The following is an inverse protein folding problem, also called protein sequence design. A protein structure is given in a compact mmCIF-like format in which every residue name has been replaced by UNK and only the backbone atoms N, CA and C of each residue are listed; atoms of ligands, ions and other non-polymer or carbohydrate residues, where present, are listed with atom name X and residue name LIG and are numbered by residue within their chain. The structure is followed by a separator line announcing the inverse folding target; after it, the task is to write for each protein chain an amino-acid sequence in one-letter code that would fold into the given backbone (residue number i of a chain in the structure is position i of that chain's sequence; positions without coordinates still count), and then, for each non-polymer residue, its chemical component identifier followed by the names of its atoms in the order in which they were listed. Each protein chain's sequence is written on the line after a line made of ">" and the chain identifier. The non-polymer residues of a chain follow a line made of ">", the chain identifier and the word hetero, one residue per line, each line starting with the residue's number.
data_IF_335311668036
#
_entry.id   IF_335311668036
#
_cell.length_a   1.000
_cell.length_b   1.000
_cell.length_c   1.000
_cell.angle_alpha   90.00
_cell.angle_beta   90.00
_cell.angle_gamma   90.00
#
_symmetry.space_group_name_H-M   'P 1'
#
loop_
_entity.id
_entity.type
_entity.pdbx_description
1 polymer ?
#
# COMPACT_ATOMS: atom_id res chain seq x y z
N UNK A 1 -7.98 -27.96 -16.68
CA UNK A 1 -7.40 -26.82 -15.90
C UNK A 1 -7.64 -26.98 -14.99
N UNK A 2 -6.80 -27.00 -13.81
CA UNK A 2 -7.67 -26.98 -12.03
C UNK A 2 -7.44 -25.52 -12.35
N UNK A 3 -8.32 -24.87 -11.84
CA UNK A 3 -8.45 -23.40 -11.35
C UNK A 3 -8.02 -23.53 -10.09
N UNK A 4 -6.72 -22.94 -9.72
CA UNK A 4 -5.83 -23.01 -8.43
C UNK A 4 -7.04 -21.71 -7.20
N UNK A 5 -7.75 -21.91 -7.05
CA UNK A 5 -8.28 -20.81 -6.03
C UNK A 5 -7.31 -20.40 -5.05
N UNK A 6 -6.54 -19.90 -4.88
CA UNK A 6 -5.59 -19.12 -4.13
C UNK A 6 -6.26 -18.49 -2.91
N UNK A 7 -6.62 -18.96 -2.05
CA UNK A 7 -7.05 -18.32 -1.01
C UNK A 7 -6.16 -17.43 -0.12
N UNK A 8 -6.57 -15.88 0.11
CA UNK A 8 -6.46 -14.80 -0.28
C UNK A 8 -4.55 -14.97 -0.05
N UNK A 9 -3.83 -14.07 -1.03
CA UNK A 9 -2.07 -13.80 -0.87
C UNK A 9 -2.56 -12.19 -0.07
N UNK A 10 -2.04 -12.33 0.93
CA UNK A 10 -1.98 -11.32 1.20
C UNK A 10 -1.22 -9.70 0.70
N UNK A 11 -1.89 -8.93 0.47
CA UNK A 11 -1.03 -7.88 -0.50
C UNK A 11 0.12 -7.64 -0.98
N UNK A 12 0.95 -8.18 0.19
CA UNK A 12 2.19 -8.41 0.52
C UNK A 12 2.60 -9.41 1.04
N UNK A 13 4.10 -9.84 0.65
CA UNK A 13 4.63 -11.08 0.68
C UNK A 13 5.44 -10.85 2.02
N UNK A 14 6.13 -11.97 2.57
CA UNK A 14 6.83 -12.24 3.67
C UNK A 14 8.60 -11.93 2.96
N UNK A 15 8.42 -12.43 1.46
CA UNK A 15 10.06 -11.97 0.95
C UNK A 15 10.11 -11.16 0.71
N UNK A 16 8.54 -10.04 0.00
CA UNK A 16 8.55 -8.37 -0.11
C UNK A 16 9.14 -7.43 1.33
N UNK A 17 8.20 -7.88 2.22
CA UNK A 17 8.77 -7.20 3.64
C UNK A 17 10.15 -7.23 4.03
N UNK A 18 10.54 -8.87 3.77
CA UNK A 18 12.28 -8.63 3.68
C UNK A 18 13.09 -7.56 3.22
N UNK A 19 13.01 -8.03 1.69
CA UNK A 19 13.52 -6.56 1.06
C UNK A 19 13.35 -5.39 1.50
N UNK A 20 11.84 -5.04 1.72
CA UNK A 20 12.08 -3.66 1.87
C UNK A 20 12.52 -3.46 3.59
N UNK A 21 12.65 -3.83 4.51
CA UNK A 21 13.31 -3.86 5.96
C UNK A 21 15.07 -4.06 5.58
N UNK A 22 15.34 -4.63 4.58
CA UNK A 22 16.89 -4.95 4.28
C UNK A 22 17.04 -3.68 3.76
N UNK A 23 16.31 -2.75 2.56
CA UNK A 23 16.65 -1.34 1.87
C UNK A 23 16.83 -0.38 3.04
N UNK A 24 16.08 -0.75 4.20
CA UNK A 24 15.95 -0.06 5.45
C UNK A 24 17.12 -0.11 6.10
N UNK A 25 18.54 -1.01 5.97
CA UNK A 25 19.09 -1.56 7.09
C UNK A 25 18.88 -2.17 7.83
N UNK A 26 18.18 -2.85 7.80
CA UNK A 26 17.51 -3.82 9.31
C UNK A 26 17.87 -5.12 9.34
N UNK A 27 18.88 -5.82 10.38
CA UNK A 27 19.55 -6.66 10.29
C UNK A 27 18.82 -7.91 10.64
N UNK A 28 18.29 -7.57 11.23
CA UNK A 28 17.05 -8.98 11.76
C UNK A 28 15.68 -8.56 12.01
N UNK A 29 14.71 -9.52 11.89
CA UNK A 29 13.13 -9.67 11.46
C UNK A 29 12.72 -10.53 12.28
N UNK A 30 12.02 -9.59 13.47
CA UNK A 30 11.06 -10.38 14.30
C UNK A 30 9.83 -11.31 13.75
N UNK A 31 9.07 -12.32 13.92
CA UNK A 31 8.19 -13.01 12.82
C UNK A 31 6.88 -11.81 13.02
N UNK A 32 6.28 -11.28 14.34
CA UNK A 32 5.60 -10.50 14.36
C UNK A 32 5.31 -9.10 12.85
N UNK A 33 6.40 -8.64 12.95
CA UNK A 33 6.55 -7.85 11.94
C UNK A 33 6.30 -8.15 10.58
N UNK A 34 5.19 -9.07 9.71
CA UNK A 34 4.96 -9.24 8.77
C UNK A 34 3.72 -8.87 8.59
N UNK A 35 2.85 -8.96 9.85
CA UNK A 35 1.59 -8.87 10.29
C UNK A 35 1.42 -7.25 10.83
N UNK A 36 2.21 -7.04 11.45
CA UNK A 36 2.35 -5.41 11.89
C UNK A 36 2.51 -4.27 10.66
N UNK A 37 3.73 -4.98 9.95
CA UNK A 37 4.44 -3.95 8.11
C UNK A 37 2.87 -4.03 7.59
N UNK A 38 1.83 -5.00 7.35
CA UNK A 38 0.36 -5.09 6.71
C UNK A 38 -0.40 -3.97 6.75
N UNK A 39 -0.56 -4.32 8.43
CA UNK A 39 -1.35 -3.28 8.79
C UNK A 39 -0.65 -1.58 8.77
N UNK A 40 0.56 -1.07 9.15
CA UNK A 40 1.07 0.24 8.70
C UNK A 40 0.87 0.01 7.11
N UNK A 41 0.96 -0.82 6.22
CA UNK A 41 0.66 -0.87 4.77
C UNK A 41 -0.67 -0.51 4.30
N UNK A 42 -1.75 -0.96 5.20
CA UNK A 42 -3.01 -0.75 4.92
C UNK A 42 -3.29 0.76 5.29
N UNK A 43 -3.43 1.28 6.17
CA UNK A 43 -3.39 2.34 6.68
C UNK A 43 -2.69 3.74 6.39
N UNK A 44 -1.50 3.59 5.67
CA UNK A 44 -0.84 4.43 4.82
C UNK A 44 -1.61 4.51 3.19
N UNK A 45 -2.00 3.38 2.85
CA UNK A 45 -2.88 3.39 1.40
C UNK A 45 -4.41 3.70 1.61
N UNK A 46 -5.20 3.59 2.77
CA UNK A 46 -6.52 4.09 3.32
C UNK A 46 -6.43 5.35 3.25
N UNK A 47 -5.60 6.26 3.68
CA UNK A 47 -5.31 7.29 3.78
C UNK A 47 -5.29 8.31 2.13
N UNK A 48 -3.96 7.41 1.88
CA UNK A 48 -3.45 7.97 -0.03
C UNK A 48 -4.53 7.96 -0.25
N UNK A 49 -5.38 6.73 -0.75
CA UNK A 49 -6.49 6.77 -1.34
C UNK A 49 -8.07 7.35 -1.28
N UNK A 50 -8.16 7.78 -0.04
CA UNK A 50 -9.27 8.55 0.05
C UNK A 50 -9.20 10.02 -0.69
N UNK A 51 -8.05 10.45 -0.15
CA UNK A 51 -7.79 11.60 -0.91
C UNK A 51 -7.58 11.94 -2.16
N UNK A 52 -6.92 10.53 -2.92
CA UNK A 52 -6.88 10.16 -4.48
C UNK A 52 -8.02 10.42 -4.88
N UNK A 53 -9.38 10.11 -4.41
CA UNK A 53 -10.66 9.94 -4.76
C UNK A 53 -11.19 10.78 -4.56
N UNK A 54 -10.76 12.01 -3.03
CA UNK A 54 -11.61 13.45 -2.90
C UNK A 54 -11.23 14.22 -3.86
N UNK A 55 -10.17 14.69 -4.68
CA UNK A 55 -9.74 14.98 -6.15
C UNK A 55 -10.47 14.33 -7.19
N UNK A 56 -10.49 13.40 -7.27
CA UNK A 56 -11.07 12.70 -8.52
C UNK A 56 -12.35 13.04 -8.35
N UNK A 57 -12.89 12.90 -7.63
CA UNK A 57 -14.58 13.37 -7.52
C UNK A 57 -14.79 15.06 -7.48
N UNK A 58 -13.59 15.52 -6.82
CA UNK A 58 -13.82 16.90 -6.79
C UNK A 58 -14.00 17.68 -8.89
N UNK A 59 -12.66 17.39 -9.46
CA UNK A 59 -12.99 17.18 -10.67
C UNK A 59 -13.90 16.62 -11.38
N UNK A 60 -14.92 15.88 -10.73
CA UNK A 60 -16.01 14.95 -11.29
C UNK A 60 -15.56 14.29 -12.98
N UNK A 61 -14.11 13.66 -12.36
CA UNK A 61 -14.31 12.40 -12.78
C UNK A 61 -14.19 10.87 -12.05
N UNK A 62 -14.73 9.85 -13.18
CA UNK A 62 -14.62 8.67 -12.47
C UNK A 62 -13.43 7.76 -12.40
N UNK A 63 -12.30 8.27 -13.28
CA UNK A 63 -11.05 7.63 -13.46
C UNK A 63 -10.14 8.65 -12.26
N UNK A 64 -9.28 7.94 -11.53
CA UNK A 64 -7.94 8.12 -10.86
C UNK A 64 -6.71 8.09 -11.62
N UNK A 65 -6.55 9.71 -11.89
CA UNK A 65 -5.18 9.94 -12.11
C UNK A 65 -4.01 10.05 -11.46
N UNK A 66 -2.93 9.85 -12.15
CA UNK A 66 -1.66 9.99 -11.74
C UNK A 66 -1.89 10.92 -10.68
N UNK A 67 -1.78 12.16 -10.93
CA UNK A 67 -2.10 13.48 -10.70
C UNK A 67 -3.11 13.84 -9.41
N UNK A 68 -3.67 13.05 -9.49
CA UNK A 68 -4.46 12.87 -8.00
C UNK A 68 -3.76 12.18 -6.98
N UNK A 69 -2.90 11.10 -7.31
CA UNK A 69 -2.21 10.45 -6.62
C UNK A 69 -1.04 10.81 -6.12
N UNK A 70 -0.64 11.77 -6.62
CA UNK A 70 0.82 12.99 -6.96
C UNK A 70 -0.06 13.89 -5.55
N UNK A 71 -1.42 14.42 -5.67
CA UNK A 71 -1.45 15.64 -5.39
C UNK A 71 -1.81 15.14 -3.37
N UNK A 72 -2.58 13.79 -3.39
CA UNK A 72 -2.60 13.01 -2.23
C UNK A 72 -1.42 12.49 -1.16
N UNK A 73 -0.27 12.93 -2.13
CA UNK A 73 0.83 12.56 -1.20
C UNK A 73 1.53 13.78 -1.08
N UNK A 74 1.42 14.37 -1.76
CA UNK A 74 2.28 15.64 -0.47
C UNK A 74 0.94 15.91 0.20
N UNK A 75 -0.12 16.06 0.54
CA UNK A 75 -1.16 16.72 1.25
C UNK A 75 -0.50 15.46 2.72
N UNK A 76 -0.11 14.34 2.39
CA UNK A 76 0.84 13.59 3.46
C UNK A 76 1.82 13.79 3.94
N UNK A 77 2.29 14.84 3.25
CA UNK A 77 3.98 14.95 3.56
C UNK A 77 4.76 14.04 3.27
N UNK A 78 4.71 13.39 1.74
CA UNK A 78 5.53 12.39 1.43
C UNK A 78 5.96 12.76 0.08
#
# INVERSE_FOLDING_TARGET
>A
MSGRGKGGKAGITKPAIRRLARRGGVKRISGLIYEESRGVLKIFLENVIRDAVTYTEHARRKTVTAMDVVYALKRQGV
#
